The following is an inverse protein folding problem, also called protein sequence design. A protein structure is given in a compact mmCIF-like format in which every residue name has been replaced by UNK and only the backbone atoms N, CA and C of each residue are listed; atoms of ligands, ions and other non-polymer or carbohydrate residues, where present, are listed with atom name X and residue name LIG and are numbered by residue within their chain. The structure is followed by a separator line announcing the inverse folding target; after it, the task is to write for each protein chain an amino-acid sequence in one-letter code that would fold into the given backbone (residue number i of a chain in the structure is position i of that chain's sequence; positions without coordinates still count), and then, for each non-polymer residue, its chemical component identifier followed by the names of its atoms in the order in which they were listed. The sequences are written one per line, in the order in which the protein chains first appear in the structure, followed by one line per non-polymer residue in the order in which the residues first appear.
data_IF_507622286822
#
_entry.id   IF_507622286822
#
_cell.length_a   1.000
_cell.length_b   1.000
_cell.length_c   1.000
_cell.angle_alpha   90.00
_cell.angle_beta   90.00
_cell.angle_gamma   90.00
#
_symmetry.space_group_name_H-M   'P 1'
#
loop_
_entity.id
_entity.type
_entity.pdbx_description
1 polymer ?
#
# COMPACT_ATOMS: atom_id res chain seq x y z
N UNK A 1 9.20 11.86 23.13
CA UNK A 1 8.47 11.26 22.34
C UNK A 1 9.08 9.83 21.47
N UNK A 2 9.10 9.13 22.18
CA UNK A 2 9.34 7.60 21.56
C UNK A 2 8.22 7.21 20.89
N UNK A 3 8.38 6.75 19.42
CA UNK A 3 7.39 6.33 18.35
C UNK A 3 6.73 5.01 18.82
N UNK A 4 7.72 4.40 19.87
CA UNK A 4 7.34 2.59 20.39
C UNK A 4 6.70 2.97 21.22
N UNK A 5 6.69 4.13 22.02
CA UNK A 5 5.62 4.35 23.29
C UNK A 5 4.68 4.47 22.86
N UNK A 6 3.17 3.79 23.34
CA UNK A 6 2.02 4.33 23.39
C UNK A 6 1.73 4.57 24.40
N UNK A 7 1.05 5.98 24.63
CA UNK A 7 0.52 6.46 25.61
C UNK A 7 -0.90 5.88 26.79
N UNK A 8 -0.50 6.24 27.80
CA UNK A 8 -1.54 5.05 28.27
C UNK A 8 -2.65 5.11 28.59
N UNK A 9 -3.15 6.75 28.09
CA UNK A 9 -4.52 6.93 27.32
C UNK A 9 -4.73 6.90 26.04
N UNK A 10 -3.74 5.77 25.21
CA UNK A 10 -3.81 6.19 23.84
C UNK A 10 -5.49 5.64 23.34
N UNK A 11 -5.89 4.16 23.95
CA UNK A 11 -7.17 3.46 24.05
C UNK A 11 -8.63 4.72 24.42
N UNK A 12 -8.25 5.59 24.83
CA UNK A 12 -9.46 6.12 24.65
C UNK A 12 -9.37 7.84 23.26
N UNK A 13 -8.77 7.25 22.64
CA UNK A 13 -8.61 8.78 21.63
C UNK A 13 -9.40 7.76 20.19
N UNK A 14 -9.51 8.82 19.70
CA UNK A 14 -10.75 8.82 18.11
C UNK A 14 -9.90 7.94 17.50
N UNK A 15 -8.64 7.64 17.10
CA UNK A 15 -8.41 6.57 16.56
C UNK A 15 -6.85 5.98 17.16
N UNK A 16 -7.34 4.87 18.45
CA UNK A 16 -6.13 4.13 19.10
C UNK A 16 -4.93 3.84 18.18
N UNK A 17 -5.38 2.99 17.04
CA UNK A 17 -4.49 2.53 15.96
C UNK A 17 -3.57 3.24 15.48
N UNK A 18 -4.09 4.39 15.41
CA UNK A 18 -2.70 5.33 14.91
C UNK A 18 -1.83 6.02 15.94
N UNK A 19 -2.28 5.98 17.16
CA UNK A 19 -1.14 6.55 18.02
C UNK A 19 -1.06 7.89 18.01
N UNK A 20 -2.37 8.73 18.05
CA UNK A 20 -2.58 10.40 17.34
C UNK A 20 -1.51 11.10 18.25
N UNK A 21 -1.24 11.03 19.43
CA UNK A 21 -0.28 11.42 20.04
C UNK A 21 0.81 11.38 19.71
N UNK A 22 1.92 10.22 18.86
CA UNK A 22 3.18 10.75 18.35
C UNK A 22 2.95 11.61 17.53
N UNK A 23 2.02 11.82 16.32
CA UNK A 23 1.95 13.02 15.68
C UNK A 23 2.07 14.33 15.95
N UNK A 24 1.41 14.44 16.95
CA UNK A 24 1.16 15.81 18.19
C UNK A 24 2.62 16.32 18.52
N UNK A 25 3.67 14.78 19.15
CA UNK A 25 4.80 15.24 19.25
C UNK A 25 5.58 15.41 18.53
N UNK A 26 5.72 15.21 17.31
CA UNK A 26 6.50 15.76 15.98
C UNK A 26 5.87 17.15 15.79
N UNK A 27 5.11 17.76 15.79
CA UNK A 27 4.20 18.72 15.35
C UNK A 27 5.22 19.73 16.67
N UNK A 28 5.15 19.60 17.81
CA UNK A 28 5.48 19.86 19.05
C UNK A 28 6.93 20.32 19.23
N UNK A 29 7.65 19.26 18.55
CA UNK A 29 9.53 19.37 18.39
C UNK A 29 9.81 20.23 17.56
N UNK A 30 8.87 20.34 16.30
CA UNK A 30 9.33 21.18 15.28
C UNK A 30 9.22 22.46 15.55
N UNK A 31 8.02 22.62 16.06
CA UNK A 31 7.60 24.09 16.53
C UNK A 31 9.09 24.86 17.56
N UNK A 32 9.17 23.97 18.27
CA UNK A 32 9.72 24.44 19.72
C UNK A 32 11.12 24.61 18.98
N UNK A 33 11.62 23.53 18.14
CA UNK A 33 12.79 23.94 17.16
C UNK A 33 13.40 25.21 16.24
N UNK A 34 12.40 24.74 15.72
CA UNK A 34 12.70 25.63 13.85
C UNK A 34 11.31 27.09 14.86
N UNK A 35 10.80 27.08 15.57
CA UNK A 35 10.20 28.82 15.38
C UNK A 35 8.96 28.97 14.35
N UNK A 36 8.90 27.71 13.39
CA UNK A 36 7.43 27.82 12.27
C UNK A 36 6.43 27.28 12.79
N UNK A 37 5.73 27.70 12.06
CA UNK A 37 4.18 27.16 12.07
C UNK A 37 4.64 25.97 11.22
N UNK A 38 3.43 25.02 12.24
CA UNK A 38 3.40 23.55 11.35
C UNK A 38 2.04 22.94 11.87
N UNK A 39 1.39 21.92 11.39
CA UNK A 39 0.59 21.16 12.18
C UNK A 39 0.59 19.44 11.70
N UNK A 40 -0.77 18.38 12.30
CA UNK A 40 -0.53 17.35 11.39
C UNK A 40 -0.80 17.49 10.00
N UNK A 41 -2.17 18.18 9.33
CA UNK A 41 -1.95 18.46 8.10
C UNK A 41 -1.19 18.82 7.65
N UNK A 42 -0.12 19.63 7.70
CA UNK A 42 1.02 20.12 6.73
C UNK A 42 2.02 18.96 6.94
N UNK A 43 2.32 17.89 8.08
CA UNK A 43 3.04 17.28 8.07
C UNK A 43 2.78 15.82 7.12
N UNK A 44 1.40 15.52 7.52
CA UNK A 44 0.74 14.36 6.46
C UNK A 44 0.98 14.68 4.82
N UNK A 45 1.20 16.09 4.69
CA UNK A 45 0.77 16.99 3.53
C UNK A 45 2.17 16.57 2.58
N UNK A 46 3.08 17.25 3.27
CA UNK A 46 4.90 16.64 3.30
C UNK A 46 5.20 15.06 3.66
N UNK A 47 5.14 14.31 3.91
CA UNK A 47 4.72 12.98 3.96
C UNK A 47 4.55 12.44 2.63
N UNK A 48 3.04 13.16 1.85
CA UNK A 48 2.78 12.91 1.06
C UNK A 48 3.66 13.09 -0.18
N UNK A 49 4.21 14.33 -0.01
CA UNK A 49 5.39 15.28 -1.10
C UNK A 49 6.41 14.40 -1.09
N UNK A 50 7.24 13.90 -0.31
CA UNK A 50 7.98 13.13 -0.19
C UNK A 50 7.85 11.83 -0.67
N UNK A 51 7.03 11.24 -0.71
CA UNK A 51 6.47 9.25 -1.27
C UNK A 51 6.69 9.85 -2.74
N UNK A 52 6.05 10.51 -3.40
CA UNK A 52 5.88 10.88 -4.69
C UNK A 52 7.06 11.31 -5.25
N UNK A 53 7.75 11.83 -4.64
CA UNK A 53 9.54 12.10 -5.02
C UNK A 53 9.99 11.56 -4.86
N UNK A 54 10.17 10.26 -3.87
CA UNK A 54 10.45 8.99 -4.12
C UNK A 54 10.51 8.13 -5.07
N UNK A 55 8.93 8.11 -5.35
CA UNK A 55 8.46 6.99 -6.59
C UNK A 55 8.71 7.55 -8.04
N UNK A 56 8.74 9.29 -8.15
CA UNK A 56 9.25 9.32 -9.26
C UNK A 56 11.27 9.53 -9.33
N UNK A 57 11.69 9.12 -8.20
CA UNK A 57 13.30 9.10 -8.61
C UNK A 57 12.42 7.49 -8.78
N UNK A 58 11.87 6.93 -8.78
CA UNK A 58 12.30 4.89 -8.72
C UNK A 58 11.86 4.79 -10.33
N UNK A 59 11.00 5.61 -11.13
CA UNK A 59 10.94 5.74 -12.13
C UNK A 59 11.64 6.11 -12.91
N UNK A 60 13.04 7.52 -12.55
CA UNK A 60 13.68 7.53 -13.26
C UNK A 60 14.98 6.78 -13.25
N UNK A 61 15.00 6.07 -12.47
CA UNK A 61 15.85 4.77 -12.37
C UNK A 61 15.29 3.78 -13.46
N UNK A 62 13.81 3.57 -13.60
CA UNK A 62 13.49 2.56 -14.51
C UNK A 62 12.53 1.66 -13.64
N UNK A 63 12.65 1.47 -12.40
CA UNK A 63 11.66 0.83 -11.45
C UNK A 63 10.12 1.98 -11.61
N UNK A 64 9.55 1.13 -10.18
CA UNK A 64 8.06 2.08 -9.96
C UNK A 64 6.99 2.33 -10.77
N UNK A 65 7.19 1.17 -11.29
CA UNK A 65 6.07 0.99 -12.50
C UNK A 65 4.44 -0.23 -11.75
N UNK A 66 4.08 -0.45 -12.32
CA UNK A 66 3.14 -1.70 -12.03
C UNK A 66 3.72 -2.81 -11.58
N UNK A 67 4.90 -3.15 -12.37
CA UNK A 67 5.30 -4.50 -12.78
C UNK A 67 6.13 -4.70 -11.43
N UNK A 68 6.48 -3.55 -10.52
CA UNK A 68 7.32 -3.73 -9.73
C UNK A 68 7.04 -3.56 -8.27
N UNK A 69 5.54 -3.34 -8.11
CA UNK A 69 4.78 -3.65 -7.10
C UNK A 69 4.22 -4.60 -7.12
N UNK A 70 4.74 -6.04 -7.85
CA UNK A 70 4.34 -7.26 -7.33
C UNK A 70 4.49 -8.03 -6.24
N UNK A 71 3.28 -8.44 -5.62
CA UNK A 71 4.08 -9.37 -4.28
C UNK A 71 4.84 -10.42 -4.95
N UNK A 72 5.60 -11.49 -4.22
CA UNK A 72 6.32 -12.24 -4.81
C UNK A 72 5.28 -13.76 -4.51
N UNK A 73 5.42 -14.54 -5.22
CA UNK A 73 4.64 -15.79 -5.76
C UNK A 73 3.91 -16.58 -4.61
N UNK A 74 4.79 -16.77 -3.56
CA UNK A 74 4.84 -17.44 -2.44
C UNK A 74 3.91 -16.84 -1.27
N UNK A 75 3.36 -15.50 -1.86
CA UNK A 75 2.03 -14.50 -0.94
C UNK A 75 0.94 -14.80 -1.58
N UNK A 76 0.97 -15.06 -2.39
CA UNK A 76 -0.07 -15.33 -3.19
C UNK A 76 -1.19 -17.36 -2.57
N UNK A 77 -0.25 -17.96 -2.37
CA UNK A 77 -1.26 -18.77 -1.93
C UNK A 77 0.03 -20.23 -1.37
N UNK A 78 -0.26 -21.05 -1.69
CA UNK A 78 0.63 -22.28 -1.15
C UNK A 78 1.15 -22.92 -2.72
N UNK A 79 2.58 -23.03 -2.42
CA UNK A 79 3.76 -22.75 -3.81
C UNK A 79 3.57 -24.44 -4.36
N UNK A 80 3.26 -25.51 -3.36
CA UNK A 80 3.51 -26.90 -3.52
C UNK A 80 2.43 -27.81 -3.09
N UNK A 81 2.22 -28.89 -3.18
CA UNK A 81 1.03 -29.65 -3.07
C UNK A 81 0.76 -29.98 -1.56
N UNK A 82 2.40 -30.75 -1.18
CA UNK A 82 2.42 -30.69 0.12
C UNK A 82 1.77 -29.39 0.91
N UNK A 83 2.14 -28.32 0.42
CA UNK A 83 1.66 -26.69 1.46
C UNK A 83 0.27 -27.02 1.61
N UNK A 84 -0.59 -27.10 0.41
CA UNK A 84 -2.06 -27.12 0.35
C UNK A 84 -2.59 -28.10 1.00
N UNK A 85 -2.11 -29.71 0.79
CA UNK A 85 -2.72 -30.75 1.71
C UNK A 85 -2.63 -30.70 2.86
N UNK A 86 -1.21 -30.21 3.72
CA UNK A 86 -1.28 -29.89 5.30
C UNK A 86 -2.37 -28.94 5.68
N UNK A 87 -3.12 -28.57 5.08
CA UNK A 87 -4.13 -26.77 5.26
C UNK A 87 -5.46 -27.61 4.41
N UNK A 88 -5.76 -28.69 4.32
CA UNK A 88 -6.64 -28.88 2.78
C UNK A 88 -7.89 -28.56 3.48
N UNK A 89 -8.32 -28.57 4.71
CA UNK A 89 -9.70 -28.23 5.41
C UNK A 89 -9.37 -26.94 5.07
N UNK A 90 -8.63 -26.21 5.45
CA UNK A 90 -8.47 -24.82 5.55
C UNK A 90 -8.77 -23.85 3.66
N UNK A 91 -8.33 -24.43 2.76
CA UNK A 91 -8.15 -23.94 1.81
C UNK A 91 -9.43 -24.57 0.99
N UNK A 92 -10.08 -25.80 1.07
CA UNK A 92 -11.19 -26.07 0.59
C UNK A 92 -12.17 -25.03 1.29
N UNK A 93 -12.32 -24.62 2.30
CA UNK A 93 -12.94 -23.80 2.89
C UNK A 93 -13.64 -22.51 2.36
N UNK A 94 -12.21 -21.86 1.90
CA UNK A 94 -11.75 -20.79 1.14
C UNK A 94 -12.38 -20.83 0.13
N UNK A 95 -12.23 -21.90 -0.49
CA UNK A 95 -12.65 -21.90 -2.14
C UNK A 95 -14.26 -22.28 -2.01
N UNK A 96 -14.85 -22.76 -1.41
CA UNK A 96 -16.12 -22.36 -1.18
C UNK A 96 -16.73 -21.43 -0.58
N UNK A 97 -16.39 -20.77 0.00
CA UNK A 97 -16.80 -19.78 1.03
C UNK A 97 -16.55 -18.08 0.46
N UNK A 98 -15.29 -18.21 -0.21
CA UNK A 98 -14.58 -17.21 -0.42
C UNK A 98 -14.73 -16.62 -2.08
N UNK A 99 -13.97 -18.00 -2.70
CA UNK A 99 -14.21 -18.05 -3.85
C UNK A 99 -15.25 -18.48 -4.94
N UNK A 100 -16.19 -18.84 -4.30
CA UNK A 100 -17.30 -19.61 -4.27
C UNK A 100 -17.22 -20.82 -5.67
N UNK A 101 -16.17 -21.88 -5.38
CA UNK A 101 -16.10 -22.90 -5.97
C UNK A 101 -15.80 -24.15 -5.15
N UNK A 102 -16.62 -24.93 -5.54
CA UNK A 102 -16.67 -26.64 -5.27
C UNK A 102 -15.46 -27.11 -5.14
N UNK A 103 -14.94 -27.33 -4.18
CA UNK A 103 -13.76 -28.32 -4.83
C UNK A 103 -13.88 -29.58 -4.65
N UNK A 104 -14.99 -30.36 -4.43
CA UNK A 104 -15.04 -31.76 -4.71
C UNK A 104 -14.83 -32.03 -6.20
N UNK A 105 -14.51 -33.28 -6.04
CA UNK A 105 -13.24 -33.78 -7.66
C UNK A 105 -12.20 -33.64 -8.14
N UNK A 106 -12.18 -32.11 -7.90
CA UNK A 106 -10.80 -31.46 -8.15
C UNK A 106 -9.69 -32.13 -7.59
N UNK A 107 -8.49 -31.87 -8.53
CA UNK A 107 -7.53 -32.48 -8.20
C UNK A 107 -6.36 -31.10 -7.17
N UNK A 108 -5.93 -31.36 -6.25
CA UNK A 108 -4.71 -30.83 -5.63
C UNK A 108 -3.78 -29.53 -6.38
N UNK A 109 -4.05 -29.57 -7.70
CA UNK A 109 -3.44 -28.70 -8.47
C UNK A 109 -4.21 -27.48 -9.20
N UNK A 110 -5.15 -28.48 -9.75
CA UNK A 110 -6.61 -27.33 -9.89
C UNK A 110 -6.89 -26.08 -8.69
N UNK A 111 -7.07 -27.19 -7.44
CA UNK A 111 -7.49 -26.01 -6.27
C UNK A 111 -6.48 -25.41 -6.18
N UNK A 112 -5.38 -25.40 -5.91
CA UNK A 112 -4.24 -24.47 -6.23
C UNK A 112 -3.97 -23.10 -6.87
N UNK A 113 -4.52 -23.84 -8.35
CA UNK A 113 -5.28 -22.55 -9.28
C UNK A 113 -5.74 -21.55 -8.67
N UNK A 114 -6.92 -22.14 -8.63
CA UNK A 114 -7.91 -21.21 -8.80
C UNK A 114 -7.95 -20.24 -7.34
N UNK A 115 -7.08 -21.11 -6.08
CA UNK A 115 -7.20 -20.03 -5.40
C UNK A 115 -6.81 -18.96 -5.22
N UNK A 116 -4.98 -19.39 -5.87
CA UNK A 116 -3.99 -18.54 -6.07
C UNK A 116 -4.57 -17.43 -7.45
N UNK A 117 -4.90 -17.79 -8.08
CA UNK A 117 -6.08 -17.13 -9.60
C UNK A 117 -6.79 -15.84 -8.29
N UNK A 118 -7.46 -16.18 -7.57
CA UNK A 118 -8.52 -15.68 -6.82
C UNK A 118 -7.83 -14.09 -6.28
N UNK A 119 -6.60 -14.49 -5.27
CA UNK A 119 -5.93 -14.08 -4.65
C UNK A 119 -5.17 -13.14 -5.14
N UNK A 120 -4.40 -13.39 -6.18
CA UNK A 120 -4.25 -12.60 -7.05
C UNK A 120 -5.01 -11.28 -7.97
N UNK A 121 -5.88 -11.44 -8.01
CA UNK A 121 -7.25 -10.42 -8.67
C UNK A 121 -7.61 -10.05 -7.38
N UNK A 122 -7.45 -10.47 -6.07
CA UNK A 122 -7.76 -9.70 -5.04
C UNK A 122 -6.59 -8.33 -4.67
N UNK A 123 -5.79 -9.08 -4.98
CA UNK A 123 -4.33 -8.20 -5.06
C UNK A 123 -4.37 -7.02 -5.63
N UNK A 124 -4.32 -7.53 -7.00
CA UNK A 124 -4.43 -6.01 -7.79
C UNK A 124 -5.32 -5.29 -7.80
N UNK A 125 -6.65 -5.67 -7.13
CA UNK A 125 -7.70 -4.93 -6.83
C UNK A 125 -7.56 -3.62 -5.70
N UNK A 126 -6.69 -4.09 -4.74
CA UNK A 126 -6.35 -3.59 -4.10
C UNK A 126 -5.55 -2.49 -4.25
N UNK A 127 -4.51 -2.97 -5.24
CA UNK A 127 -3.65 -2.47 -5.92
C UNK A 127 -4.11 -0.98 -6.76
N UNK A 128 -4.95 -1.28 -7.53
CA UNK A 128 -5.75 -0.25 -8.12
C UNK A 128 -6.25 1.19 -6.64
N UNK A 129 -7.29 0.42 -5.64
CA UNK A 129 -7.36 1.25 -4.51
C UNK A 129 -6.38 1.96 -4.14
N UNK A 130 -5.42 1.79 -3.82
CA UNK A 130 -4.07 2.42 -3.63
C UNK A 130 -3.82 3.42 -4.43
N UNK A 131 -3.56 3.47 -6.02
CA UNK A 131 -2.95 3.96 -6.53
C UNK A 131 -4.27 5.33 -7.14
N UNK A 132 -5.26 4.71 -6.92
CA UNK A 132 -6.29 5.60 -6.96
C UNK A 132 -6.38 6.84 -5.48
N UNK A 133 -5.87 6.41 -4.90
CA UNK A 133 -6.08 7.13 -3.14
C UNK A 133 -4.68 8.00 -3.46
N UNK A 134 -3.70 7.65 -3.91
CA UNK A 134 -2.77 8.33 -4.05
C UNK A 134 -1.94 9.09 -5.32
N UNK A 135 -3.15 9.22 -5.87
CA UNK A 135 -3.35 10.23 -6.99
C UNK A 135 -2.82 9.80 -8.46
N UNK A 136 -2.60 8.33 -8.25
CA UNK A 136 -1.30 7.39 -9.15
C UNK A 136 -2.37 7.38 -10.67
N UNK A 137 -2.04 7.40 -11.57
CA UNK A 137 -2.12 6.01 -12.65
C UNK A 137 -2.45 4.64 -12.95
N UNK A 138 -3.31 4.07 -13.62
CA UNK A 138 -3.01 2.32 -13.41
C UNK A 138 -2.06 1.88 -13.45
N UNK A 139 -0.92 2.35 -13.91
CA UNK A 139 0.90 1.77 -14.01
C UNK A 139 1.40 2.26 -12.43
N UNK A 140 0.99 2.38 -11.86
CA UNK A 140 1.42 3.19 -10.55
C UNK A 140 2.20 4.32 -10.53
N UNK A 141 2.04 5.12 -11.62
CA UNK A 141 2.65 6.14 -11.88
C UNK A 141 2.22 7.92 -11.26
N UNK A 142 2.56 9.02 -10.20
CA UNK A 142 1.90 9.92 -9.90
C UNK A 142 1.33 10.71 -11.23
N UNK A 143 -0.29 11.16 -11.05
CA UNK A 143 -0.60 12.32 -12.33
C UNK A 143 0.19 13.07 -12.02
N UNK A 144 0.25 14.03 -13.13
CA UNK A 144 0.37 15.90 -13.46
C UNK A 144 -0.49 16.19 -12.49
N UNK A 145 -2.08 15.95 -12.37
CA UNK A 145 -2.77 16.92 -12.05
C UNK A 145 -2.95 16.63 -10.45
N UNK A 146 -2.31 15.74 -9.88
CA UNK A 146 -1.80 15.40 -8.43
C UNK A 146 -1.04 16.13 -7.70
N UNK A 147 0.33 15.58 -8.69
CA UNK A 147 1.25 16.81 -8.63
C UNK A 147 1.37 17.85 -7.98
N UNK A 148 0.51 18.73 -9.21
CA UNK A 148 -0.04 20.18 -8.75
C UNK A 148 -0.65 20.44 -7.95
N UNK A 149 -1.49 19.33 -7.22
CA UNK A 149 -2.26 20.00 -6.22
C UNK A 149 -1.69 19.47 -4.82
N UNK A 150 -0.22 18.76 -5.11
CA UNK A 150 0.39 18.86 -3.82
C UNK A 150 1.50 19.58 -3.77
N UNK A 151 1.89 21.16 -4.36
CA UNK A 151 3.17 21.58 -5.15
C UNK A 151 4.12 20.79 -5.17
N UNK A 152 4.03 19.66 -5.94
CA UNK A 152 5.32 18.95 -6.62
C UNK A 152 5.09 18.38 -8.04
N UNK A 153 4.40 20.05 -9.01
CA UNK A 153 4.72 20.17 -10.38
C UNK A 153 5.89 20.95 -10.61
N UNK A 154 7.00 20.40 -10.11
CA UNK A 154 8.66 20.63 -10.12
C UNK A 154 8.62 20.06 -11.62
N UNK A 155 9.64 21.38 -13.08
CA UNK A 155 9.90 20.82 -13.77
C UNK A 155 10.51 19.29 -14.17
N UNK A 156 11.23 19.03 -13.18
CA UNK A 156 11.90 17.95 -13.32
C UNK A 156 11.50 17.14 -12.81
N UNK A 157 10.33 16.91 -12.36
CA UNK A 157 9.21 15.62 -11.64
C UNK A 157 8.71 15.65 -12.79
N UNK A 158 7.82 16.28 -13.57
CA UNK A 158 6.73 16.29 -14.56
C UNK A 158 7.36 15.93 -15.65
N UNK A 159 8.79 16.11 -15.92
CA UNK A 159 9.33 15.36 -16.80
C UNK A 159 9.47 14.12 -17.29
N UNK A 160 9.77 14.00 -16.03
CA UNK A 160 10.37 12.12 -15.91
C UNK A 160 9.09 11.96 -15.88
N UNK A 161 7.35 12.42 -15.46
CA UNK A 161 5.98 11.35 -15.50
C UNK A 161 5.61 11.91 -16.82
N UNK A 162 5.54 12.77 -17.57
CA UNK A 162 4.85 13.28 -18.42
C UNK A 162 4.44 12.15 -19.71
N UNK A 163 5.33 11.34 -20.03
CA UNK A 163 5.55 10.13 -20.67
C UNK A 163 4.86 8.90 -20.36
N UNK A 164 4.55 8.52 -19.06
CA UNK A 164 3.89 7.79 -18.27
C UNK A 164 2.23 8.08 -18.01
N UNK A 165 1.71 9.57 -18.68
CA UNK A 165 0.21 9.86 -18.24
C UNK A 165 -0.72 8.57 -18.92
#
# INVERSE_FOLDING_TARGET
PWNDVEPENNAETDEPAKVPEHVDNYVTIYKAVTGREFDKYRLVEDSERVYNFQRIFNLRRGFGTREHDRQPYRAAGPVTKDEYESRAERYDRQLKEIVGVDPSGKSTDEKMQLLRKYREEQYEKLVDAVYERRGWNKNGVPKIEFLKKIGMDLPELIEVVKNYQ
#
